data_IF_343254206591
#
_entry.id   IF_343254206591
#
_cell.length_a   1.000
_cell.length_b   1.000
_cell.length_c   1.000
_cell.angle_alpha   90.00
_cell.angle_beta   90.00
_cell.angle_gamma   90.00
#
_symmetry.space_group_name_H-M   'P 1'
#
loop_
_entity.id
_entity.type
_entity.pdbx_description
1 polymer ?
#
# COMPACT_ATOMS: atom_id res chain seq x y z
N UNK A 1 -12.57 -7.84 -3.64
CA UNK A 1 -14.36 -8.19 -4.53
C UNK A 1 -14.52 -7.86 -5.43
N UNK A 2 -15.33 -8.63 -6.18
CA UNK A 2 -15.80 -8.08 -7.54
C UNK A 2 -15.31 -9.07 -9.02
N UNK A 3 -13.93 -9.33 -8.95
CA UNK A 3 -13.35 -10.00 -10.04
C UNK A 3 -13.55 -11.75 -9.93
N UNK A 4 -14.28 -12.21 -10.87
CA UNK A 4 -14.57 -13.68 -10.83
C UNK A 4 -12.93 -14.50 -11.38
N UNK A 5 -12.24 -13.87 -12.28
CA UNK A 5 -11.50 -14.50 -12.40
C UNK A 5 -10.15 -13.71 -13.00
N UNK A 6 -8.45 -13.85 -13.16
CA UNK A 6 -7.94 -13.35 -13.76
C UNK A 6 -7.16 -12.66 -12.19
N UNK A 7 -7.64 -12.82 -10.98
CA UNK A 7 -6.99 -12.90 -9.67
C UNK A 7 -5.88 -13.31 -9.09
N UNK A 8 -4.90 -12.89 -8.51
CA UNK A 8 -4.14 -13.36 -7.94
C UNK A 8 -4.36 -14.98 -7.17
N UNK A 9 -5.37 -14.49 -6.65
CA UNK A 9 -5.97 -16.06 -6.02
C UNK A 9 -5.92 -17.28 -7.07
N UNK A 10 -6.71 -16.85 -8.25
CA UNK A 10 -6.72 -17.83 -9.28
C UNK A 10 -5.45 -18.31 -9.66
N UNK A 11 -4.56 -17.51 -10.06
CA UNK A 11 -2.92 -17.62 -9.94
C UNK A 11 -2.54 -18.98 -8.84
N UNK A 12 -2.90 -18.29 -8.09
CA UNK A 12 -2.15 -19.17 -6.52
C UNK A 12 -2.92 -20.85 -6.77
N UNK A 13 -4.04 -20.40 -6.75
CA UNK A 13 -4.74 -22.16 -6.72
C UNK A 13 -4.23 -22.58 -7.91
N UNK A 14 -3.89 -21.86 -9.01
CA UNK A 14 -3.56 -22.97 -10.36
C UNK A 14 -1.90 -23.95 -9.84
N UNK A 15 -1.27 -22.65 -9.11
CA UNK A 15 0.29 -22.93 -9.00
C UNK A 15 0.59 -23.88 -7.46
N UNK A 16 -0.21 -23.66 -6.54
CA UNK A 16 -0.21 -24.47 -4.89
C UNK A 16 -1.89 -24.69 -5.00
N UNK A 17 -2.12 -25.48 -5.62
CA UNK A 17 -3.86 -26.19 -5.28
C UNK A 17 -4.18 -26.92 -4.02
N UNK A 18 -2.38 -26.46 -3.25
CA UNK A 18 -2.72 -27.52 -1.42
C UNK A 18 -3.04 -26.46 -0.59
N UNK A 19 -2.99 -24.92 -1.13
CA UNK A 19 -2.86 -23.48 -0.22
C UNK A 19 -4.05 -23.68 1.17
N UNK A 20 -3.47 -23.86 2.54
CA UNK A 20 -4.20 -23.50 3.56
C UNK A 20 -5.78 -22.28 3.12
N UNK A 21 -6.82 -23.13 3.20
CA UNK A 21 -8.34 -22.22 3.29
C UNK A 21 -8.76 -21.79 4.48
N UNK A 22 -8.43 -20.70 5.26
CA UNK A 22 -9.42 -20.52 6.46
C UNK A 22 -11.08 -20.11 6.49
N UNK A 23 -11.93 -20.82 6.87
CA UNK A 23 -12.97 -20.32 7.38
C UNK A 23 -13.88 -19.76 5.54
N UNK A 24 -13.84 -20.69 4.71
CA UNK A 24 -14.57 -20.43 3.66
C UNK A 24 -14.66 -18.85 2.81
N UNK A 25 -13.45 -18.72 3.34
CA UNK A 25 -12.93 -17.51 2.76
C UNK A 25 -11.79 -17.62 1.57
N UNK A 26 -12.05 -17.04 0.38
CA UNK A 26 -11.66 -17.52 -0.78
C UNK A 26 -9.84 -16.64 -1.17
N UNK A 27 -9.67 -16.67 -0.38
CA UNK A 27 -7.83 -15.87 0.01
C UNK A 27 -7.05 -16.94 0.77
N UNK A 28 -6.52 -18.30 -0.13
CA UNK A 28 -6.36 -19.18 0.62
C UNK A 28 -4.40 -18.80 0.59
N UNK A 29 -3.69 -18.80 1.59
CA UNK A 29 -2.53 -18.56 1.96
C UNK A 29 -2.62 -16.93 2.33
N UNK A 30 -3.25 -15.92 1.99
CA UNK A 30 -2.89 -14.21 1.72
C UNK A 30 -3.13 -13.61 3.21
N UNK A 31 -1.98 -13.52 4.02
CA UNK A 31 -2.25 -12.28 5.18
C UNK A 31 -1.92 -11.25 4.89
N UNK A 32 -1.58 -10.71 4.00
CA UNK A 32 -2.11 -9.63 3.40
C UNK A 32 -2.66 -9.08 1.70
N UNK A 33 -2.22 -7.47 1.65
CA UNK A 33 -2.84 -7.21 0.58
C UNK A 33 -1.79 -5.85 0.12
N UNK A 34 -1.69 -5.87 -1.43
CA UNK A 34 -1.05 -4.40 -2.04
C UNK A 34 -2.51 -3.85 -2.75
N UNK A 35 -2.53 -2.63 -2.95
CA UNK A 35 -3.45 -2.02 -3.88
C UNK A 35 -3.71 -2.45 -5.28
N UNK A 36 -4.54 -2.11 -5.67
CA UNK A 36 -4.78 -2.54 -7.41
C UNK A 36 -3.39 -1.44 -7.97
N UNK A 37 -2.81 -2.09 -9.27
CA UNK A 37 -1.69 -1.46 -9.65
C UNK A 37 -0.44 -1.00 -8.63
N UNK A 38 -0.53 -1.38 -7.29
CA UNK A 38 1.15 -1.28 -6.95
C UNK A 38 1.76 -3.29 -7.06
N UNK A 39 2.64 -2.80 -6.96
CA UNK A 39 3.60 -3.85 -7.87
C UNK A 39 4.78 -4.06 -6.26
N UNK A 40 5.19 -5.14 -6.51
CA UNK A 40 6.38 -5.38 -5.30
C UNK A 40 6.05 -6.85 -4.75
N UNK A 41 6.32 -7.31 -3.78
CA UNK A 41 6.83 -8.62 -2.99
C UNK A 41 5.34 -8.41 -1.85
N UNK A 42 4.64 -9.48 -1.89
CA UNK A 42 3.36 -10.35 -1.45
C UNK A 42 3.90 -11.72 -0.58
N UNK A 43 3.52 -11.86 0.21
CA UNK A 43 4.20 -13.00 0.85
C UNK A 43 2.93 -14.29 0.92
N UNK A 44 2.87 -15.45 0.36
CA UNK A 44 1.70 -16.65 0.90
C UNK A 44 2.45 -17.43 1.61
N UNK A 45 1.73 -17.52 2.54
CA UNK A 45 1.51 -18.63 3.09
C UNK A 45 1.28 -20.31 2.93
N UNK A 46 2.17 -21.20 2.35
CA UNK A 46 2.01 -22.59 2.15
C UNK A 46 1.06 -23.49 3.10
N UNK A 47 1.63 -23.31 4.20
CA UNK A 47 1.51 -24.40 5.49
C UNK A 47 0.17 -23.33 6.34
N UNK A 48 -0.28 -24.05 7.50
CA UNK A 48 -1.60 -23.88 8.25
C UNK A 48 -0.58 -22.88 9.28
N UNK A 49 0.11 -23.54 9.53
CA UNK A 49 1.37 -23.07 10.50
C UNK A 49 1.82 -21.48 9.97
N UNK A 50 2.55 -21.60 8.95
CA UNK A 50 2.99 -19.81 7.84
C UNK A 50 2.08 -19.26 8.12
N UNK A 51 0.63 -19.65 8.18
CA UNK A 51 -0.83 -18.91 7.90
C UNK A 51 -0.70 -18.11 9.24
N UNK A 52 -0.75 -18.77 10.11
CA UNK A 52 -1.59 -18.28 11.85
C UNK A 52 -0.06 -17.78 12.11
N UNK A 53 1.22 -17.86 12.09
CA UNK A 53 2.54 -17.45 12.50
C UNK A 53 2.85 -16.05 11.76
N UNK A 54 2.07 -15.89 10.35
CA UNK A 54 2.14 -14.50 9.61
C UNK A 54 1.28 -13.38 10.00
N UNK A 55 0.32 -14.46 9.82
CA UNK A 55 -1.09 -13.40 10.58
C UNK A 55 -0.83 -12.60 11.95
N UNK A 56 -0.17 -13.48 13.23
CA UNK A 56 0.30 -12.75 14.09
C UNK A 56 1.54 -12.12 14.00
N UNK A 57 2.28 -12.16 13.11
CA UNK A 57 3.38 -11.33 13.24
C UNK A 57 2.68 -10.12 12.41
N UNK A 58 1.88 -9.67 11.03
CA UNK A 58 1.12 -8.79 10.87
C UNK A 58 0.40 -8.40 11.90
N UNK A 59 -0.23 -8.53 12.58
CA UNK A 59 -1.43 -8.16 13.30
C UNK A 59 -0.59 -7.03 14.84
N UNK A 60 0.72 -8.03 15.42
CA UNK A 60 1.69 -7.62 16.12
C UNK A 60 2.62 -6.50 15.39
N UNK A 61 2.39 -5.67 13.81
CA UNK A 61 3.15 -5.37 13.64
C UNK A 61 4.92 -5.36 13.54
N UNK A 62 5.24 -6.97 13.56
CA UNK A 62 6.75 -7.30 14.07
C UNK A 62 7.16 -7.03 12.18
N UNK A 63 6.26 -7.71 11.32
CA UNK A 63 6.92 -7.81 10.32
C UNK A 63 7.14 -6.44 9.53
N UNK A 64 8.29 -5.93 8.97
CA UNK A 64 8.67 -4.95 8.22
C UNK A 64 8.39 -4.40 7.02
N UNK A 65 7.58 -3.16 6.81
CA UNK A 65 6.79 -3.03 5.68
C UNK A 65 7.54 -1.75 4.81
N UNK A 66 8.41 -2.25 3.64
CA UNK A 66 9.14 -0.75 2.94
C UNK A 66 8.87 -0.56 1.45
N UNK A 67 8.60 0.46 0.90
CA UNK A 67 8.08 0.45 -0.29
C UNK A 67 9.11 1.87 -0.80
N UNK A 68 9.13 1.91 -2.43
CA UNK A 68 9.68 2.65 -3.04
C UNK A 68 8.61 3.25 -3.87
N UNK A 69 8.49 5.23 -3.69
CA UNK A 69 7.22 5.70 -4.61
C UNK A 69 8.31 6.68 -5.52
N UNK A 70 7.93 7.08 -5.86
CA UNK A 70 8.34 8.41 -6.88
C UNK A 70 6.77 9.68 -6.93
N UNK A 71 7.18 10.77 -6.09
CA UNK A 71 6.46 11.61 -6.04
C UNK A 71 6.57 13.10 -6.60
N UNK A 72 5.43 13.33 -6.82
CA UNK A 72 5.19 15.18 -7.16
C UNK A 72 6.18 15.89 -6.21
N UNK A 73 7.01 17.04 -7.07
CA UNK A 73 7.93 17.46 -6.14
C UNK A 73 8.47 16.83 -5.08
N UNK A 74 9.49 17.54 -3.92
CA UNK A 74 9.87 16.97 -3.24
C UNK A 74 9.66 18.02 -1.70
N UNK A 75 9.22 16.51 -0.66
CA UNK A 75 9.05 16.93 0.63
C UNK A 75 10.63 18.37 1.27
N UNK A 76 9.85 18.33 2.29
CA UNK A 76 10.96 19.55 2.87
C UNK A 76 11.84 18.33 3.80
N UNK A 77 13.00 18.79 3.80
CA UNK A 77 13.83 18.18 4.65
C UNK A 77 14.16 16.37 3.44
N UNK A 78 15.17 15.94 4.16
CA UNK A 78 15.35 14.17 3.61
C UNK A 78 14.72 13.37 4.43
N UNK A 79 13.92 13.72 4.80
CA UNK A 79 13.36 12.17 6.24
C UNK A 79 12.23 13.44 6.69
N UNK A 80 11.01 12.03 7.20
CA UNK A 80 10.47 12.67 7.91
C UNK A 80 8.83 11.31 8.50
N UNK A 81 8.16 11.75 9.33
CA UNK A 81 6.93 10.81 9.83
C UNK A 81 5.94 11.99 9.18
N UNK A 82 4.75 10.86 9.02
CA UNK A 82 3.56 11.39 8.28
C UNK A 82 2.31 11.03 9.53
N UNK A 83 1.78 11.06 10.68
CA UNK A 83 0.96 10.92 11.36
C UNK A 83 -0.59 11.57 11.03
N UNK A 84 -1.81 10.77 11.21
CA UNK A 84 -2.64 10.94 10.51
C UNK A 84 -4.00 9.93 10.40
N UNK A 85 -5.32 10.35 11.18
CA UNK A 85 -5.73 8.76 11.11
C UNK A 85 -6.50 9.01 9.74
N UNK A 86 -6.47 8.04 8.93
CA UNK A 86 -7.39 7.35 7.68
C UNK A 86 -8.25 6.66 7.81
N UNK A 87 -9.69 7.61 7.52
CA UNK A 87 -11.13 7.20 7.18
C UNK A 87 -11.71 7.55 5.89
N UNK A 88 -12.65 7.11 5.48
CA UNK A 88 -13.64 7.61 4.18
C UNK A 88 -13.32 9.31 3.92
N UNK A 89 -13.11 9.42 2.60
CA UNK A 89 -13.64 10.99 1.83
C UNK A 89 -14.58 11.53 2.42
N UNK A 90 -15.04 12.48 2.86
CA UNK A 90 -15.69 13.41 3.38
C UNK A 90 -17.25 13.31 2.39
N UNK A 91 -16.54 13.18 1.18
CA UNK A 91 -17.36 13.70 0.29
C UNK A 91 -17.74 12.43 -0.70
N UNK A 92 -16.02 12.19 -1.64
CA UNK A 92 -16.11 10.73 -2.29
C UNK A 92 -15.77 9.85 -1.68
N UNK A 93 -17.32 9.18 -1.34
CA UNK A 93 -16.57 7.79 -0.75
C UNK A 93 -16.01 6.58 -1.02
N UNK A 94 -15.37 6.58 -2.58
CA UNK A 94 -14.50 6.06 -2.88
C UNK A 94 -12.96 5.91 -3.16
N UNK A 95 -12.95 7.24 -1.90
CA UNK A 95 -11.54 7.68 -1.44
C UNK A 95 -11.49 7.59 -0.26
N UNK A 96 -10.20 7.87 0.01
CA UNK A 96 -9.74 7.27 2.24
C UNK A 96 -9.01 9.27 1.78
N UNK A 97 -9.09 9.76 3.19
CA UNK A 97 -8.31 10.73 3.36
C UNK A 97 -7.94 10.54 4.77
N UNK A 98 -7.21 11.59 4.92
CA UNK A 98 -6.74 12.18 6.70
C UNK A 98 -7.48 12.61 7.14
N UNK A 99 -8.44 12.25 7.91
CA UNK A 99 -9.60 12.61 8.96
C UNK A 99 -9.27 12.86 10.29
N UNK A 100 -9.92 13.77 11.01
CA UNK A 100 -9.79 14.86 12.68
C UNK A 100 -10.41 14.06 13.10
N UNK A 101 -11.54 13.45 13.12
CA UNK A 101 -12.57 12.77 14.06
C UNK A 101 -12.26 11.65 14.24
N UNK A 102 -13.16 11.07 14.75
CA UNK A 102 -13.05 9.05 15.37
C UNK A 102 -13.64 8.49 14.07
N UNK A 103 -13.59 9.02 13.11
CA UNK A 103 -14.39 7.90 11.69
C UNK A 103 -13.05 7.33 11.31
N UNK A 104 -11.68 7.74 11.56
CA UNK A 104 -10.60 7.13 10.86
C UNK A 104 -9.96 6.28 12.05
N UNK A 105 -8.93 5.40 11.55
CA UNK A 105 -7.69 5.04 11.97
C UNK A 105 -6.35 5.45 12.02
N UNK A 106 -5.89 5.51 13.47
CA UNK A 106 -4.50 5.93 13.21
C UNK A 106 -3.27 5.45 12.40
N UNK A 107 -3.00 6.12 11.55
CA UNK A 107 -1.67 5.78 10.55
C UNK A 107 -0.33 6.55 11.11
N UNK A 108 0.77 5.22 11.01
CA UNK A 108 2.03 6.48 10.50
C UNK A 108 2.92 5.82 9.81
N UNK A 109 3.39 6.53 9.00
CA UNK A 109 4.58 6.36 7.83
C UNK A 109 5.10 7.30 7.80
N UNK A 110 6.78 6.34 8.04
CA UNK A 110 8.04 7.30 7.95
C UNK A 110 8.44 7.15 7.28
N UNK A 111 9.53 8.68 6.06
CA UNK A 111 9.33 8.25 4.93
C UNK A 111 11.26 9.18 4.75
N UNK A 112 12.19 8.34 3.92
CA UNK A 112 13.45 9.34 3.50
C UNK A 112 13.40 9.20 1.90
N UNK A 113 14.23 10.52 1.47
CA UNK A 113 14.31 11.26 0.42
C UNK A 113 15.51 10.12 -0.52
N UNK A 114 15.63 9.42 -1.59
CA UNK A 114 16.62 8.58 -1.50
C UNK A 114 17.12 9.43 -3.21
N UNK A 115 16.59 10.17 -3.49
CA UNK A 115 16.86 10.61 -5.15
C UNK A 115 15.69 11.90 -5.25
N UNK A 116 16.38 12.98 -5.89
CA UNK A 116 16.13 14.05 -6.04
C UNK A 116 15.49 13.66 -7.56
N UNK A 117 14.77 13.97 -8.29
CA UNK A 117 14.40 13.58 -10.21
C UNK A 117 13.74 14.77 -10.97
N UNK A 118 14.26 15.94 -10.43
CA UNK A 118 13.83 17.14 -11.02
C UNK A 118 12.25 17.64 -10.81
N UNK A 119 11.32 17.48 -11.05
CA UNK A 119 9.96 17.64 -10.70
C UNK A 119 9.60 16.66 -9.48
N UNK A 120 10.28 15.56 -9.43
CA UNK A 120 9.53 14.55 -9.01
C UNK A 120 10.68 14.05 -8.01
N UNK A 121 10.23 13.00 -7.09
CA UNK A 121 11.73 12.79 -5.85
C UNK A 121 11.34 11.11 -5.89
N UNK A 122 12.10 10.45 -5.46
CA UNK A 122 12.44 9.51 -5.29
C UNK A 122 12.10 8.98 -3.41
N UNK A 123 11.33 8.23 -3.16
CA UNK A 123 11.29 8.46 -1.68
C UNK A 123 10.93 6.82 -1.18
N UNK A 124 11.83 6.37 0.33
CA UNK A 124 11.63 5.51 0.68
C UNK A 124 10.89 4.98 1.99
N UNK A 125 9.70 4.46 1.96
CA UNK A 125 8.47 4.28 3.26
C UNK A 125 8.49 3.22 3.95
N UNK A 126 8.38 3.34 5.43
CA UNK A 126 8.22 2.60 6.33
C UNK A 126 7.25 2.50 6.77
N UNK A 127 6.50 1.55 7.02
CA UNK A 127 5.58 1.48 7.60
C UNK A 127 4.86 1.11 9.04
N UNK A 128 4.22 1.71 9.86
CA UNK A 128 4.31 1.33 11.35
C UNK A 128 2.88 0.49 11.52
N UNK A 129 1.96 0.99 10.66
CA UNK A 129 0.42 0.73 10.32
C UNK A 129 0.37 0.63 9.03
N UNK A 130 -0.79 -0.51 8.25
CA UNK A 130 -1.39 -0.79 7.20
C UNK A 130 -3.07 -0.29 7.00
N UNK A 131 -3.02 0.53 6.55
CA UNK A 131 -4.21 1.10 6.42
C UNK A 131 -4.70 1.13 5.00
N UNK A 132 -5.71 0.67 4.11
CA UNK A 132 -6.12 1.00 3.00
C UNK A 132 -5.56 2.38 2.13
N UNK A 133 -5.15 2.17 1.27
CA UNK A 133 -3.80 3.49 1.03
C UNK A 133 -3.92 4.01 1.03
N UNK A 134 -2.89 3.85 2.42
CA UNK A 134 -2.30 4.74 3.53
C UNK A 134 -0.82 5.49 2.79
N UNK A 135 -0.18 4.90 1.96
CA UNK A 135 0.89 5.69 1.24
C UNK A 135 0.51 6.66 0.67
N UNK A 136 -0.46 6.38 -0.04
CA UNK A 136 -0.94 7.48 -1.10
C UNK A 136 -1.67 8.67 -0.80
N UNK A 137 -2.68 8.24 0.50
CA UNK A 137 -3.38 9.27 1.49
C UNK A 137 -2.59 10.31 2.13
N UNK A 138 -1.10 9.53 2.74
CA UNK A 138 -0.14 10.14 3.43
C UNK A 138 0.43 11.43 2.36
N UNK A 139 1.13 10.79 1.86
CA UNK A 139 1.62 11.58 0.26
C UNK A 139 0.56 12.88 -0.41
N UNK A 140 -0.63 12.80 -0.63
CA UNK A 140 -1.06 13.71 -0.91
C UNK A 140 -1.66 14.57 -0.26
N UNK A 141 -1.19 14.40 1.46
CA UNK A 141 -2.05 15.15 2.33
C UNK A 141 -0.96 16.02 2.70
N UNK A 142 0.41 15.97 2.38
CA UNK A 142 1.46 16.46 2.79
C UNK A 142 1.73 16.78 0.85
N UNK A 143 0.78 16.66 0.26
CA UNK A 143 0.82 18.42 -0.57
C UNK A 143 2.10 16.92 -1.72
N UNK A 144 2.28 16.03 -1.43
CA UNK A 144 3.05 15.26 -2.68
C UNK A 144 2.47 13.91 -3.12
N UNK A 145 1.46 13.71 -3.99
CA UNK A 145 1.19 12.53 -4.42
C UNK A 145 1.78 11.80 -5.44
N UNK A 146 1.61 10.77 -5.49
CA UNK A 146 2.56 9.68 -5.85
C UNK A 146 2.14 9.57 -7.74
N UNK A 147 3.61 9.71 -8.49
CA UNK A 147 3.16 9.93 -10.02
C UNK A 147 2.19 8.89 -10.17
N UNK A 148 1.27 9.07 -11.47
CA UNK A 148 0.27 7.98 -11.98
C UNK A 148 -1.26 7.50 -10.81
N UNK A 149 -0.87 8.22 -9.85
CA UNK A 149 -2.36 7.64 -8.97
C UNK A 149 -3.21 8.24 -9.16
N UNK A 150 -4.54 7.72 -9.85
CA UNK A 150 -5.49 8.17 -10.82
C UNK A 150 -6.58 8.34 -9.69
N UNK A 151 -6.37 8.17 -8.21
CA UNK A 151 -7.34 8.54 -7.12
C UNK A 151 -7.00 9.77 -6.68
N UNK A 152 -5.52 9.84 -6.21
CA UNK A 152 -5.06 10.90 -5.00
C UNK A 152 -4.38 12.16 -5.88
N UNK A 153 -3.71 11.88 -7.34
CA UNK A 153 -2.93 13.21 -8.25
C UNK A 153 -3.95 13.48 -8.99
N UNK A 154 -3.97 14.91 -9.02
CA UNK A 154 -4.15 15.47 -9.70
C UNK A 154 -3.71 16.14 -11.35
N UNK A 155 -2.26 15.62 -11.32
CA UNK A 155 -1.68 15.55 -12.19
C UNK A 155 -1.98 14.82 -13.55
N UNK A 156 -2.62 14.80 -14.63
CA UNK A 156 -3.42 13.67 -15.67
C UNK A 156 -2.14 13.58 -17.04
N UNK A 157 -0.98 14.54 -16.83
CA UNK A 157 -0.32 14.74 -18.16
C UNK A 157 1.21 14.18 -17.65
N UNK A 158 1.86 13.07 -17.87
CA UNK A 158 3.17 12.34 -16.82
C UNK A 158 4.20 12.28 -18.53
N UNK A 159 5.26 12.43 -18.43
CA UNK A 159 5.97 12.32 -19.71
C UNK A 159 6.49 11.14 -19.36
N UNK A 160 5.65 10.24 -19.09
CA UNK A 160 5.71 8.58 -19.47
C UNK A 160 4.72 7.67 -19.14
N UNK A 161 4.21 6.69 -19.64
CA UNK A 161 3.03 6.29 -19.67
C UNK A 161 2.78 5.36 -18.55
N UNK A 162 2.75 5.57 -17.56
CA UNK A 162 2.29 4.32 -16.36
C UNK A 162 0.77 3.59 -16.08
N UNK A 163 1.18 2.18 -15.80
CA UNK A 163 -0.04 1.55 -15.67
C UNK A 163 -1.39 2.21 -14.47
N UNK A 164 -0.30 2.62 -13.48
CA UNK A 164 -1.19 3.06 -12.31
C UNK A 164 0.33 3.54 -11.71
N UNK A 165 0.06 4.17 -10.21
CA UNK A 165 1.17 4.26 -9.72
C UNK A 165 2.42 4.07 -9.38
N UNK A 166 3.57 4.91 -9.38
CA UNK A 166 4.48 4.41 -9.41
C UNK A 166 5.20 4.33 -7.63
N UNK A 167 4.14 3.42 -7.28
CA UNK A 167 4.64 2.39 -6.17
C UNK A 167 4.81 1.20 -5.70
N UNK A 168 6.15 1.14 -5.75
CA UNK A 168 6.58 -0.66 -5.38
C UNK A 168 7.18 -1.05 -3.62
N UNK A 169 6.55 -2.14 -3.41
CA UNK A 169 6.30 -3.08 -1.98
C UNK A 169 8.21 -3.87 -2.15
N UNK A 170 8.86 -3.02 -1.75
CA UNK A 170 10.37 -3.84 -1.88
C UNK A 170 11.04 -4.47 -0.97
N UNK A 171 10.36 -4.54 0.32
CA UNK A 171 10.69 -5.34 1.39
C UNK A 171 9.68 -5.80 2.26
N UNK A 172 9.21 -6.90 2.82
CA UNK A 172 8.46 -7.33 3.98
C UNK A 172 9.49 -8.97 4.38
N UNK A 173 9.65 -8.52 5.70
CA UNK A 173 10.34 -9.23 6.61
C UNK A 173 10.16 -9.00 7.94
#
# INVERSE_FOLDING_TARGET
PGNKDGTLVNGLLHHCPDLPGIGGEMRPGIVHRLDKDTTGCIVIAKSQEALVKLQVQIQKRVASREYLAVVHGAPAGDSGTIIGAIGRHPVDRKKYAVVQDDSGRHACTHWRLVERLGAYSLLRFKLDTGRTHQIRVHCAHIGHPIVGDATYSRCRHLPVDLPGQALHAVQLG
#
